data_IF_831283961575
#
_entry.id   IF_831283961575
#
_cell.length_a   1.000
_cell.length_b   1.000
_cell.length_c   1.000
_cell.angle_alpha   90.00
_cell.angle_beta   90.00
_cell.angle_gamma   90.00
#
_symmetry.space_group_name_H-M   'P 1'
#
loop_
_entity.id
_entity.type
_entity.pdbx_description
1 polymer ?
#
# COMPACT_ATOMS: atom_id res chain seq x y z
N UNK A 1 -8.44 4.89 20.49
CA UNK A 1 -8.56 3.89 21.38
C UNK A 1 -8.06 2.13 21.21
N UNK A 2 -7.26 2.06 22.18
CA UNK A 2 -7.00 0.77 22.02
C UNK A 2 -7.32 -0.25 22.76
N UNK A 3 -8.05 -1.41 22.25
CA UNK A 3 -9.10 -2.59 23.13
C UNK A 3 -8.42 -3.85 23.18
N UNK A 4 -7.97 -4.94 24.43
CA UNK A 4 -7.99 -5.93 24.42
C UNK A 4 -8.79 -6.70 24.40
N UNK A 5 -9.17 -7.89 23.73
CA UNK A 5 -10.11 -8.36 23.80
C UNK A 5 -11.07 -9.09 22.56
N UNK A 6 -11.83 -9.63 22.09
CA UNK A 6 -13.17 -9.18 21.13
C UNK A 6 -13.48 -8.12 20.75
N UNK A 7 -13.51 -8.04 19.75
CA UNK A 7 -13.96 -6.76 18.98
C UNK A 7 -15.39 -6.97 18.24
N UNK A 8 -16.77 -6.80 18.47
CA UNK A 8 -17.62 -7.00 17.33
C UNK A 8 -17.81 -5.58 16.88
N UNK A 9 -17.75 -5.43 15.16
CA UNK A 9 -17.66 -4.14 14.55
C UNK A 9 -18.48 -4.71 13.45
N UNK A 10 -19.84 -4.55 13.10
CA UNK A 10 -20.74 -4.67 12.04
C UNK A 10 -20.15 -4.01 10.96
N UNK A 11 -20.51 -4.65 9.86
CA UNK A 11 -19.43 -3.98 8.56
C UNK A 11 -18.33 -3.75 7.87
N UNK A 12 -17.85 -4.04 9.54
CA UNK A 12 -15.97 -4.19 9.35
C UNK A 12 -15.33 -5.06 7.60
N UNK A 13 -14.57 -4.53 7.25
CA UNK A 13 -13.94 -4.85 6.30
C UNK A 13 -12.29 -5.83 6.60
N UNK A 14 -12.25 -6.76 6.28
CA UNK A 14 -11.01 -7.54 6.44
C UNK A 14 -10.19 -7.96 5.87
N UNK A 15 -8.75 -7.43 5.71
CA UNK A 15 -7.81 -8.20 4.86
C UNK A 15 -7.07 -9.29 5.48
N UNK A 16 -6.35 -10.27 4.96
CA UNK A 16 -5.60 -11.21 5.85
C UNK A 16 -4.01 -10.70 5.97
N UNK A 17 -3.42 -10.94 6.57
CA UNK A 17 -2.23 -10.78 7.45
C UNK A 17 -1.12 -11.56 6.44
N UNK A 18 0.01 -10.93 6.04
CA UNK A 18 0.56 -11.97 5.33
C UNK A 18 1.36 -13.00 6.68
N UNK A 19 1.62 -14.40 6.71
CA UNK A 19 1.52 -15.18 7.43
C UNK A 19 3.63 -14.95 7.65
N UNK A 20 3.63 -15.27 8.96
CA UNK A 20 5.28 -15.22 9.38
C UNK A 20 5.82 -14.05 9.24
N UNK A 21 5.63 -12.96 9.28
CA UNK A 21 6.05 -12.01 9.17
C UNK A 21 6.07 -11.10 10.65
N UNK A 22 7.40 -10.59 10.99
CA UNK A 22 6.99 -9.95 12.63
C UNK A 22 6.57 -8.44 12.33
N UNK A 23 6.10 -8.23 11.48
CA UNK A 23 5.33 -6.84 11.65
C UNK A 23 3.75 -6.83 10.94
N UNK A 24 2.82 -6.53 11.28
CA UNK A 24 1.44 -6.53 10.86
C UNK A 24 1.78 -5.98 8.95
N UNK A 25 1.39 -6.65 8.27
CA UNK A 25 1.32 -6.53 6.65
C UNK A 25 0.55 -7.30 6.54
N UNK A 26 0.17 -6.61 5.15
CA UNK A 26 -1.33 -6.96 4.11
C UNK A 26 -0.58 -7.02 2.45
N UNK A 27 -1.37 -7.76 1.69
CA UNK A 27 -0.95 -7.63 0.70
C UNK A 27 -2.11 -6.55 0.17
N UNK A 28 -0.81 -5.64 -0.49
CA UNK A 28 -1.63 -4.59 -1.15
C UNK A 28 -1.38 -5.32 -3.12
N UNK A 29 -2.54 -5.07 -3.44
CA UNK A 29 -2.32 -5.54 -5.37
C UNK A 29 -2.32 -4.18 -5.94
N UNK A 30 -3.20 -3.08 -5.70
CA UNK A 30 -3.22 -1.97 -6.88
C UNK A 30 -3.51 -0.77 -6.13
N UNK A 31 -3.36 0.31 -6.43
CA UNK A 31 -3.63 1.62 -6.16
C UNK A 31 -4.51 2.72 -7.11
N UNK A 32 -5.51 2.79 -6.39
CA UNK A 32 -6.50 4.04 -7.31
C UNK A 32 -6.11 4.94 -6.60
N UNK A 33 -6.44 6.01 -7.88
CA UNK A 33 -6.27 7.27 -7.15
C UNK A 33 -6.89 8.32 -7.91
N UNK A 34 -7.83 9.14 -7.59
CA UNK A 34 -8.79 9.87 -8.79
C UNK A 34 -9.58 9.46 -9.95
N UNK A 35 -9.82 8.03 -9.56
CA UNK A 35 -10.49 7.05 -10.31
C UNK A 35 -9.92 6.54 -11.15
N UNK A 36 -8.44 6.59 -11.21
CA UNK A 36 -7.52 6.22 -12.23
C UNK A 36 -6.17 4.79 -11.48
N UNK A 37 -6.73 3.60 -11.85
CA UNK A 37 -5.65 2.86 -11.59
C UNK A 37 -4.06 3.28 -12.09
N UNK A 38 -3.17 3.24 -10.56
CA UNK A 38 -1.83 3.47 -11.57
C UNK A 38 -1.44 2.69 -12.26
N UNK A 39 -0.41 2.36 -12.92
CA UNK A 39 0.05 1.69 -13.55
C UNK A 39 1.51 0.99 -13.46
N UNK A 40 1.62 0.64 -12.48
CA UNK A 40 2.33 0.13 -11.25
C UNK A 40 2.49 -1.61 -11.59
N UNK A 41 3.74 -2.08 -11.79
CA UNK A 41 3.82 -3.54 -11.34
C UNK A 41 3.58 -4.21 -10.44
N UNK A 42 2.24 -5.02 -10.37
CA UNK A 42 1.63 -5.53 -8.93
C UNK A 42 3.07 -6.34 -8.04
N UNK A 43 3.87 -6.46 -8.54
CA UNK A 43 5.24 -7.42 -7.83
C UNK A 43 6.27 -6.20 -7.23
N UNK A 44 6.23 -5.40 -7.89
CA UNK A 44 6.33 -4.05 -6.66
C UNK A 44 5.34 -4.21 -5.40
N UNK A 45 4.45 -4.45 -5.12
CA UNK A 45 4.06 -4.60 -3.66
C UNK A 45 3.70 -6.33 -3.25
N UNK A 46 4.42 -7.22 -3.81
CA UNK A 46 4.58 -8.28 -3.27
C UNK A 46 5.41 -8.29 -1.89
N UNK A 47 5.25 -8.88 -1.13
CA UNK A 47 6.41 -9.31 0.12
C UNK A 47 7.31 -9.82 -0.21
N UNK A 48 8.38 -9.23 0.37
CA UNK A 48 9.82 -10.28 0.30
C UNK A 48 10.31 -10.00 0.90
N UNK A 49 11.96 -10.40 1.17
CA UNK A 49 12.73 -9.59 2.56
C UNK A 49 12.87 -8.16 2.14
N UNK A 50 12.82 -7.07 3.21
CA UNK A 50 12.96 -5.80 3.32
C UNK A 50 11.73 -5.09 2.48
N UNK A 51 10.39 -5.73 2.02
CA UNK A 51 9.51 -5.13 1.33
C UNK A 51 8.05 -5.68 1.93
N UNK A 52 6.99 -5.21 2.12
CA UNK A 52 5.76 -5.18 2.60
C UNK A 52 4.70 -3.91 2.90
N UNK A 53 3.47 -3.99 2.43
CA UNK A 53 2.81 -3.30 2.87
C UNK A 53 2.68 -3.28 4.61
N UNK A 54 3.04 -2.24 5.40
CA UNK A 54 2.90 -2.02 6.67
C UNK A 54 1.78 -1.67 7.48
N UNK A 55 0.67 -2.02 8.35
CA UNK A 55 0.23 -1.10 9.41
C UNK A 55 0.97 -0.57 10.41
N UNK A 56 1.22 0.35 10.67
CA UNK A 56 2.65 1.03 11.26
C UNK A 56 1.99 2.37 12.00
N UNK A 57 1.31 2.69 13.09
CA UNK A 57 1.08 3.66 13.74
C UNK A 57 1.90 4.50 14.10
N UNK A 58 3.69 4.08 14.31
CA UNK A 58 4.60 4.87 14.77
C UNK A 58 5.19 5.95 13.66
N UNK A 59 3.88 5.79 12.59
CA UNK A 59 4.42 6.71 10.92
C UNK A 59 3.85 7.52 10.89
N UNK A 60 3.80 8.77 10.60
CA UNK A 60 3.26 9.57 10.34
C UNK A 60 2.64 9.68 8.86
N UNK A 61 3.22 9.69 7.69
CA UNK A 61 2.99 9.30 6.03
C UNK A 61 2.90 8.19 5.77
N UNK A 62 2.04 8.00 4.62
CA UNK A 62 2.06 6.69 4.11
C UNK A 62 3.54 6.74 3.24
N UNK A 63 4.01 5.85 2.88
CA UNK A 63 5.54 5.62 2.23
C UNK A 63 5.25 4.44 1.32
N UNK A 64 5.04 4.62 0.10
CA UNK A 64 5.01 4.26 -1.64
C UNK A 64 6.61 3.63 -1.74
N UNK A 65 6.42 2.63 -2.53
CA UNK A 65 7.89 2.27 -3.05
C UNK A 65 7.98 3.24 -4.13
N UNK A 66 9.24 3.52 -4.15
CA UNK A 66 9.41 4.87 -5.33
C UNK A 66 8.54 4.86 -6.67
N UNK A 67 8.83 3.31 -7.44
CA UNK A 67 7.59 3.72 -8.71
C UNK A 67 6.23 4.00 -8.61
N UNK A 68 5.43 3.87 -7.20
CA UNK A 68 4.21 3.87 -6.78
C UNK A 68 4.16 5.09 -6.34
N UNK A 69 4.79 5.79 -5.65
CA UNK A 69 4.43 7.21 -4.88
C UNK A 69 5.03 8.45 -6.28
N UNK A 70 5.66 8.10 -7.57
CA UNK A 70 5.95 8.90 -8.82
C UNK A 70 4.97 9.25 -9.61
N UNK A 71 4.18 7.90 -9.55
CA UNK A 71 2.57 7.94 -10.66
C UNK A 71 1.68 8.17 -9.54
N UNK A 72 1.49 8.21 -8.22
CA UNK A 72 0.34 8.57 -7.15
C UNK A 72 0.83 10.60 -7.39
N UNK A 73 1.62 10.95 -7.15
CA UNK A 73 2.07 12.14 -7.10
C UNK A 73 1.68 12.92 -8.68
N UNK A 74 2.20 12.06 -9.58
CA UNK A 74 1.61 12.45 -10.66
C UNK A 74 -0.18 12.48 -11.05
N UNK A 75 -0.36 11.76 -10.85
CA UNK A 75 -2.12 11.47 -10.65
C UNK A 75 -2.64 12.47 -9.80
N UNK A 76 -2.54 12.94 -8.49
CA UNK A 76 -2.93 13.40 -7.91
C UNK A 76 -2.50 15.16 -8.52
N UNK A 77 -1.40 15.74 -8.94
CA UNK A 77 -0.70 17.15 -9.36
C UNK A 77 -1.55 17.12 -10.93
N UNK A 78 -2.47 16.11 -11.70
CA UNK A 78 -2.82 15.98 -12.70
C UNK A 78 -1.60 16.33 -14.14
N UNK A 79 -0.66 15.94 -13.65
CA UNK A 79 0.50 15.45 -14.50
C UNK A 79 0.28 14.66 -15.43
N UNK A 80 0.81 14.28 -16.34
CA UNK A 80 1.25 12.87 -17.42
C UNK A 80 2.28 12.20 -16.61
N UNK A 81 2.10 11.05 -16.31
CA UNK A 81 2.81 10.12 -15.85
C UNK A 81 4.16 9.91 -16.52
N UNK A 82 5.10 10.17 -15.52
CA UNK A 82 6.83 9.83 -16.31
C UNK A 82 7.14 8.66 -16.67
N UNK A 83 7.87 8.92 -17.75
CA UNK A 83 8.11 7.83 -18.91
C UNK A 83 8.92 6.91 -18.54
N UNK A 84 8.05 5.19 -18.61
CA UNK A 84 9.10 4.13 -17.81
C UNK A 84 10.76 4.28 -18.27
N UNK A 85 11.61 4.85 -17.69
CA UNK A 85 12.68 4.10 -17.79
C UNK A 85 13.00 3.07 -17.72
N UNK A 86 13.45 2.06 -19.49
CA UNK A 86 14.07 1.00 -19.41
C UNK A 86 15.44 1.34 -18.88
N UNK A 87 15.64 0.13 -17.83
CA UNK A 87 16.94 -0.06 -17.27
C UNK A 87 17.08 -1.45 -18.03
#
# INVERSE_FOLDING_TARGET
MFVLGEVSAPGMVYTPLVPWQPLYSVHLESIVANGKLLPVDPRAFTPSTGRATLLDTGTTFAYLVSKAYDMFVSVVSNNPFPSLRTV
#
